data_IF_049655817605
#
_entry.id   IF_049655817605
#
_cell.length_a   1.000
_cell.length_b   1.000
_cell.length_c   1.000
_cell.angle_alpha   90.00
_cell.angle_beta   90.00
_cell.angle_gamma   90.00
#
_symmetry.space_group_name_H-M   'P 1'
#
loop_
_entity.id
_entity.type
_entity.pdbx_description
1 polymer ?
#
# COMPACT_ATOMS: atom_id res chain seq x y z
N UNK A 1 16.09 7.43 -16.38
CA UNK A 1 14.73 6.19 -16.56
C UNK A 1 14.00 6.82 -15.88
N UNK A 2 12.42 6.96 -16.29
CA UNK A 2 11.31 7.79 -15.69
C UNK A 2 11.04 6.85 -14.45
N UNK A 3 11.06 8.14 -13.35
CA UNK A 3 10.58 7.12 -11.95
C UNK A 3 9.09 6.61 -11.70
N UNK A 4 8.50 6.55 -12.58
CA UNK A 4 6.80 6.46 -12.64
C UNK A 4 6.37 5.37 -12.95
N UNK A 5 6.65 4.15 -13.49
CA UNK A 5 6.08 2.74 -13.96
C UNK A 5 6.23 1.57 -12.71
N UNK A 6 7.12 1.39 -12.35
CA UNK A 6 7.03 0.65 -10.88
C UNK A 6 6.07 0.63 -9.58
N UNK A 7 4.73 1.26 -10.05
CA UNK A 7 3.60 1.43 -9.40
C UNK A 7 2.59 0.17 -9.68
N UNK A 8 2.00 0.01 -8.11
CA UNK A 8 0.58 -0.80 -8.35
C UNK A 8 0.62 -2.10 -8.06
N UNK A 9 2.10 -2.70 -7.08
CA UNK A 9 1.77 -3.89 -6.77
C UNK A 9 1.44 -4.86 -5.52
N UNK A 10 0.07 -3.80 -5.31
CA UNK A 10 -0.51 -4.18 -3.96
C UNK A 10 -1.81 -4.01 -4.26
N UNK A 11 -2.54 -3.33 -5.44
CA UNK A 11 -3.66 -2.21 -5.40
C UNK A 11 -4.43 -2.18 -6.52
N UNK A 12 -3.96 -2.77 -8.01
CA UNK A 12 -4.34 -2.39 -9.43
C UNK A 12 -4.14 -3.93 -10.02
N UNK A 13 -4.79 -4.64 -9.61
CA UNK A 13 -5.68 -5.82 -10.87
C UNK A 13 -6.06 -5.07 -12.24
N UNK A 14 -5.39 -5.08 -13.53
CA UNK A 14 -5.75 -3.94 -14.50
C UNK A 14 -4.75 -2.91 -14.90
N UNK A 15 -3.46 -3.35 -15.28
CA UNK A 15 -2.53 -2.68 -16.37
C UNK A 15 -3.42 -1.80 -17.14
N UNK A 16 -3.66 -0.53 -17.77
CA UNK A 16 -3.86 0.17 -18.88
C UNK A 16 -5.14 1.22 -18.98
N UNK A 17 -5.82 1.26 -17.88
CA UNK A 17 -7.09 2.27 -17.50
C UNK A 17 -6.39 3.40 -17.03
N UNK A 18 -6.59 4.63 -17.78
CA UNK A 18 -6.28 6.16 -17.20
C UNK A 18 -7.29 6.18 -16.15
N UNK A 19 -8.62 5.43 -16.69
CA UNK A 19 -9.73 6.21 -15.94
C UNK A 19 -10.29 5.63 -14.69
N UNK A 20 -9.45 4.47 -14.66
CA UNK A 20 -9.66 3.29 -13.19
C UNK A 20 -8.70 4.67 -12.27
N UNK A 21 -7.71 4.97 -12.44
CA UNK A 21 -7.16 5.62 -11.72
C UNK A 21 -7.64 6.69 -11.29
N UNK A 22 -8.22 7.71 -12.26
CA UNK A 22 -9.25 8.78 -11.70
C UNK A 22 -10.08 7.93 -10.51
N UNK A 23 -10.71 7.27 -10.69
CA UNK A 23 -11.94 6.40 -9.80
C UNK A 23 -10.93 6.35 -8.70
N UNK A 24 -9.64 5.97 -9.13
CA UNK A 24 -9.07 5.84 -7.35
C UNK A 24 -8.86 6.53 -6.61
N UNK A 25 -8.36 8.01 -7.32
CA UNK A 25 -8.05 9.24 -6.83
C UNK A 25 -9.30 9.55 -6.05
N UNK A 26 -10.73 9.80 -7.00
CA UNK A 26 -11.88 9.94 -6.13
C UNK A 26 -12.69 9.28 -4.86
N UNK A 27 -12.12 8.08 -4.73
CA UNK A 27 -12.30 7.19 -3.39
C UNK A 27 -11.25 7.37 -2.56
N UNK A 28 -9.58 7.32 -2.13
CA UNK A 28 -8.81 7.31 -1.76
C UNK A 28 -8.04 8.38 -1.76
N UNK A 29 -7.80 8.93 -0.73
CA UNK A 29 -7.59 10.84 -0.33
C UNK A 29 -5.68 10.68 0.01
N UNK A 30 -5.68 9.60 0.67
CA UNK A 30 -4.53 9.63 0.92
C UNK A 30 -3.49 8.16 0.28
N UNK A 31 -3.55 8.16 -0.84
CA UNK A 31 -2.42 6.71 -1.87
C UNK A 31 -1.25 6.84 -0.96
N UNK A 32 -0.84 5.08 -0.83
CA UNK A 32 -0.12 4.94 -0.14
C UNK A 32 0.56 3.51 -0.91
N UNK A 33 2.13 3.05 -1.14
CA UNK A 33 2.19 2.01 -1.81
C UNK A 33 3.82 1.36 -1.37
N UNK A 34 4.23 0.31 -1.27
CA UNK A 34 5.28 -0.15 -1.08
C UNK A 34 7.06 0.63 -1.46
N UNK A 35 6.71 0.91 -3.30
CA UNK A 35 7.58 1.55 -3.59
C UNK A 35 7.36 3.34 -3.14
N UNK A 36 6.35 3.90 -2.98
CA UNK A 36 6.80 5.22 -2.09
C UNK A 36 7.10 5.10 -0.85
N UNK A 37 6.85 3.88 -0.16
CA UNK A 37 7.87 4.03 1.44
C UNK A 37 8.88 3.20 1.50
N UNK A 38 9.37 2.50 0.45
CA UNK A 38 11.07 2.42 -0.07
C UNK A 38 11.91 3.47 -0.25
N UNK A 39 11.13 4.66 -1.34
CA UNK A 39 11.62 5.85 -1.46
C UNK A 39 11.45 6.84 -0.17
N UNK A 40 10.84 6.61 0.78
CA UNK A 40 10.63 7.58 1.91
C UNK A 40 11.71 7.05 3.02
N UNK A 41 11.88 5.89 2.69
CA UNK A 41 12.43 4.65 4.10
C UNK A 41 14.33 5.84 3.45
N UNK A 42 14.82 5.58 1.96
CA UNK A 42 15.98 5.42 1.52
C UNK A 42 16.42 7.10 1.49
N UNK A 43 15.49 7.89 1.66
CA UNK A 43 15.72 9.41 1.73
C UNK A 43 15.55 10.12 2.87
N UNK A 44 15.12 9.07 4.25
CA UNK A 44 15.55 9.41 5.21
C UNK A 44 14.12 9.69 6.24
N UNK A 45 13.16 9.79 5.56
CA UNK A 45 11.66 10.81 5.97
C UNK A 45 10.50 9.93 6.43
N UNK A 46 11.55 8.99 7.01
CA UNK A 46 10.65 8.14 8.29
C UNK A 46 11.78 8.59 9.63
N UNK A 47 11.20 9.94 10.51
CA UNK A 47 12.17 9.79 11.72
C UNK A 47 11.59 8.74 12.65
N UNK A 48 10.36 8.06 12.77
CA UNK A 48 10.36 7.14 13.28
C UNK A 48 9.99 5.89 13.28
N UNK A 49 9.78 4.79 13.79
CA UNK A 49 9.01 3.59 13.75
C UNK A 49 7.80 3.47 13.56
N UNK A 50 7.35 4.34 13.98
CA UNK A 50 5.43 4.65 14.25
C UNK A 50 5.27 5.36 12.91
N UNK A 51 6.21 6.06 12.37
CA UNK A 51 5.75 6.90 11.04
C UNK A 51 5.71 5.90 9.93
N UNK A 52 6.75 4.89 10.02
CA UNK A 52 6.82 3.77 9.32
C UNK A 52 5.21 2.90 9.34
N UNK A 53 5.23 2.65 10.43
CA UNK A 53 3.97 1.59 10.38
C UNK A 53 2.55 2.26 10.04
N UNK A 54 2.51 3.48 10.44
CA UNK A 54 1.21 4.57 9.70
C UNK A 54 1.34 4.12 8.04
N UNK A 55 2.66 4.31 7.60
CA UNK A 55 2.11 4.01 6.18
C UNK A 55 1.83 2.46 5.59
N UNK A 56 2.25 1.44 6.17
CA UNK A 56 1.82 0.35 6.23
C UNK A 56 0.23 0.63 6.24
N UNK A 57 0.14 0.28 7.18
CA UNK A 57 -1.14 0.58 7.92
C UNK A 57 -2.29 1.42 7.22
N UNK A 58 -1.86 2.61 6.39
CA UNK A 58 -2.34 2.96 5.32
C UNK A 58 -2.55 2.08 3.80
N UNK A 59 -2.09 1.95 3.73
CA UNK A 59 -1.55 0.43 2.24
C UNK A 59 -2.65 -0.56 2.79
N UNK A 60 -2.97 -1.34 3.99
CA UNK A 60 -4.03 -1.83 4.61
C UNK A 60 -5.36 -1.16 4.33
N UNK A 61 -5.21 0.18 5.02
CA UNK A 61 -6.68 0.39 4.87
C UNK A 61 -7.10 0.82 3.79
N UNK A 62 -6.38 1.07 2.68
CA UNK A 62 -6.42 1.39 1.26
C UNK A 62 -7.04 0.71 0.49
N UNK A 63 -6.38 -0.54 0.65
CA UNK A 63 -6.98 -1.87 -0.01
C UNK A 63 -8.21 -2.60 0.50
N UNK A 64 -8.40 -2.44 1.42
CA UNK A 64 -9.78 -2.53 2.02
C UNK A 64 -11.05 -2.04 1.87
N UNK A 65 -11.03 -0.24 1.69
CA UNK A 65 -11.66 0.91 1.47
C UNK A 65 -12.11 0.84 -0.44
N UNK A 66 -10.74 0.37 -1.12
CA UNK A 66 -11.36 0.34 -2.40
C UNK A 66 -11.96 -0.45 -2.96
N UNK A 67 -11.32 -2.03 -2.68
CA UNK A 67 -11.59 -3.13 -3.28
C UNK A 67 -12.95 -4.10 -2.55
N UNK A 68 -13.61 -4.81 -3.03
CA UNK A 68 -15.05 -5.33 -2.54
C UNK A 68 -13.89 -6.58 -1.67
N UNK A 69 -14.70 -6.54 -0.56
CA UNK A 69 -14.91 -8.11 0.27
C UNK A 69 -15.14 -9.20 -0.34
N UNK A 70 -14.30 -10.33 -0.12
CA UNK A 70 -14.49 -11.76 -0.44
C UNK A 70 -13.26 -11.63 -2.44
N UNK A 71 -12.86 -10.53 -2.40
CA UNK A 71 -12.18 -10.88 -4.08
C UNK A 71 -10.33 -11.33 -3.65
N UNK A 72 -9.97 -11.72 -4.42
CA UNK A 72 -8.76 -11.93 -4.07
C UNK A 72 -7.29 -10.84 -3.84
N UNK A 73 -7.74 -9.79 -4.03
CA UNK A 73 -7.01 -8.56 -3.70
C UNK A 73 -7.22 -8.22 -1.88
N UNK A 74 -8.68 -8.95 -1.68
CA UNK A 74 -8.52 -8.66 0.10
C UNK A 74 -7.81 -9.68 0.78
N UNK A 75 -8.14 -11.22 -0.22
CA UNK A 75 -7.05 -12.05 0.72
C UNK A 75 -5.90 -12.19 0.38
N UNK A 76 -5.18 -11.50 -0.49
CA UNK A 76 -3.73 -11.13 -0.14
C UNK A 76 -2.97 -9.76 0.66
N UNK A 77 -4.38 -9.12 0.65
CA UNK A 77 -4.26 -8.11 2.19
C UNK A 77 -4.29 -8.40 3.26
N UNK A 78 -5.17 -9.73 3.47
CA UNK A 78 -4.97 -10.25 4.50
C UNK A 78 -3.20 -10.83 4.92
N UNK A 79 -3.34 -11.74 3.57
CA UNK A 79 -2.02 -12.46 4.53
C UNK A 79 -0.84 -11.48 4.49
N UNK A 80 -1.15 -10.31 3.86
CA UNK A 80 0.11 -9.14 4.14
C UNK A 80 0.08 -8.65 5.49
N UNK A 81 -1.19 -8.21 5.52
CA UNK A 81 -1.37 -7.75 7.21
C UNK A 81 -0.67 -8.87 8.51
N UNK A 82 -1.28 -10.23 8.31
CA UNK A 82 -0.60 -11.24 9.29
C UNK A 82 1.01 -11.34 8.91
N UNK A 83 1.59 -11.52 8.31
CA UNK A 83 2.77 -11.39 7.97
C UNK A 83 3.40 -9.76 8.56
N UNK A 84 2.67 -9.03 8.46
CA UNK A 84 3.51 -7.94 9.26
C UNK A 84 3.55 -7.67 10.46
N UNK A 85 2.05 -7.87 11.38
CA UNK A 85 2.03 -8.07 12.27
C UNK A 85 2.97 -9.26 13.39
N UNK A 86 3.19 -10.49 12.53
CA UNK A 86 3.83 -11.60 13.14
C UNK A 86 5.33 -10.69 13.15
N UNK A 87 5.80 -10.51 11.92
CA UNK A 87 7.09 -9.94 11.94
C UNK A 87 7.12 -8.73 12.95
N UNK A 88 5.94 -7.61 13.35
CA UNK A 88 6.18 -6.94 14.33
C UNK A 88 6.49 -7.32 15.98
N UNK A 89 5.57 -8.40 16.31
CA UNK A 89 6.02 -9.13 17.59
C UNK A 89 7.54 -10.02 17.74
N UNK A 90 8.24 -9.67 16.86
CA UNK A 90 9.86 -10.09 16.76
C UNK A 90 11.02 -9.41 17.06
N UNK A 91 9.86 -8.03 17.50
CA UNK A 91 10.80 -6.72 17.49
C UNK A 91 10.29 -6.22 18.96
N UNK A 92 9.56 -6.75 20.01
CA UNK A 92 9.19 -6.54 21.03
C UNK A 92 9.17 -7.48 22.05
#
# INVERSE_FOLDING_TARGET
>A
MPQGELHYLLMIAFRSDQLNRLRYFEKIKHPMDLSTMGYKLDNGHYTSREAFARDVDLIIANARAYNPPGTMLITETDKFQAFYERSTLLFT
#
